data_IF_013668898357
#
_entry.id   IF_013668898357
#
_cell.length_a   1.000
_cell.length_b   1.000
_cell.length_c   1.000
_cell.angle_alpha   90.00
_cell.angle_beta   90.00
_cell.angle_gamma   90.00
#
_symmetry.space_group_name_H-M   'P 1'
#
loop_
_entity.id
_entity.type
_entity.pdbx_description
1 polymer ?
#
# COMPACT_ATOMS: atom_id res chain seq x y z
N UNK A 1 93.95 -69.95 155.06
CA UNK A 1 93.05 -68.95 155.44
C UNK A 1 93.53 -67.67 154.47
N UNK A 2 94.58 -66.94 155.11
CA UNK A 2 94.82 -65.51 154.63
C UNK A 2 94.61 -65.69 152.77
N UNK A 3 95.61 -66.20 152.55
CA UNK A 3 95.34 -66.25 150.73
C UNK A 3 94.33 -66.80 149.85
N UNK A 4 93.27 -67.31 150.38
CA UNK A 4 92.05 -68.11 150.22
C UNK A 4 91.33 -66.71 149.76
N UNK A 5 91.48 -65.69 150.48
CA UNK A 5 90.55 -64.45 151.09
C UNK A 5 90.85 -63.59 150.27
N UNK A 6 92.20 -63.39 149.79
CA UNK A 6 92.82 -62.38 148.77
C UNK A 6 92.23 -62.65 147.48
N UNK A 7 92.27 -64.09 146.91
CA UNK A 7 91.74 -64.67 145.84
C UNK A 7 90.71 -64.86 145.83
N UNK A 8 89.84 -64.65 146.13
CA UNK A 8 87.74 -64.70 146.57
C UNK A 8 87.90 -62.97 146.59
N UNK A 9 88.32 -62.12 146.75
CA UNK A 9 88.41 -60.83 146.75
C UNK A 9 88.24 -60.46 145.21
N UNK A 10 89.81 -60.93 144.37
CA UNK A 10 90.16 -60.78 143.37
C UNK A 10 88.93 -61.24 142.30
N UNK A 11 88.90 -62.62 142.23
CA UNK A 11 87.76 -62.92 141.44
C UNK A 11 86.51 -62.43 141.72
N UNK A 12 85.84 -61.98 143.00
CA UNK A 12 84.72 -60.74 143.44
C UNK A 12 85.07 -59.34 142.74
N UNK A 13 85.94 -58.93 142.66
CA UNK A 13 86.21 -57.60 141.52
C UNK A 13 86.19 -58.36 139.82
N UNK A 14 87.06 -59.35 139.90
CA UNK A 14 86.85 -59.70 138.46
C UNK A 14 85.49 -60.12 137.73
N UNK A 15 84.50 -60.52 138.67
CA UNK A 15 82.84 -60.66 138.43
C UNK A 15 82.24 -59.42 138.50
N UNK A 16 82.67 -58.57 139.35
CA UNK A 16 82.16 -56.95 139.25
C UNK A 16 82.32 -56.37 138.42
N UNK A 17 83.83 -56.62 137.67
CA UNK A 17 83.66 -56.01 136.42
C UNK A 17 83.28 -56.45 135.03
N UNK A 18 83.35 -57.87 135.09
CA UNK A 18 82.42 -58.19 133.84
C UNK A 18 80.84 -58.54 134.23
N UNK A 19 80.62 -58.03 135.05
CA UNK A 19 78.67 -57.61 135.88
C UNK A 19 78.77 -56.26 135.23
N UNK A 20 79.40 -55.70 134.99
CA UNK A 20 79.65 -53.95 134.64
C UNK A 20 79.88 -53.91 133.41
N UNK A 21 80.30 -54.95 132.42
CA UNK A 21 80.99 -54.59 131.36
C UNK A 21 79.94 -55.45 130.68
N UNK A 22 78.72 -56.67 131.04
CA UNK A 22 78.32 -56.78 130.44
C UNK A 22 76.70 -56.52 130.72
N UNK A 23 76.46 -55.50 131.71
CA UNK A 23 75.56 -54.13 131.94
C UNK A 23 76.05 -53.08 130.69
N UNK A 24 77.08 -52.59 130.66
CA UNK A 24 77.61 -51.36 129.73
C UNK A 24 77.11 -52.38 128.06
N UNK A 25 77.37 -53.25 128.06
CA UNK A 25 76.68 -54.22 126.53
C UNK A 25 75.49 -54.06 126.36
N UNK A 26 74.62 -55.17 127.43
CA UNK A 26 73.18 -54.87 127.98
C UNK A 26 72.86 -53.77 127.29
N UNK A 27 73.05 -52.66 127.86
CA UNK A 27 72.61 -51.27 127.67
C UNK A 27 72.57 -50.26 126.18
N UNK A 28 74.59 -51.09 125.91
CA UNK A 28 74.93 -50.48 124.18
C UNK A 28 73.30 -51.45 123.53
N UNK A 29 73.01 -52.67 123.73
CA UNK A 29 72.37 -53.68 122.75
C UNK A 29 70.78 -52.95 123.27
N UNK A 30 70.17 -52.83 124.08
CA UNK A 30 69.07 -52.33 123.93
C UNK A 30 69.01 -50.95 123.37
N UNK A 31 69.92 -49.75 123.23
CA UNK A 31 69.72 -48.57 122.46
C UNK A 31 69.91 -48.91 121.38
N UNK A 32 70.52 -50.25 120.64
CA UNK A 32 70.69 -50.44 119.49
C UNK A 32 68.95 -50.97 119.43
N UNK A 33 68.75 -51.68 120.00
CA UNK A 33 67.35 -52.13 119.61
C UNK A 33 66.07 -51.15 119.37
N UNK A 34 66.16 -49.83 120.55
CA UNK A 34 65.49 -48.76 120.33
C UNK A 34 65.68 -48.25 118.73
N UNK A 35 66.89 -47.86 118.45
CA UNK A 35 67.61 -47.32 117.43
C UNK A 35 66.85 -47.51 116.07
N UNK A 36 66.82 -49.47 116.44
CA UNK A 36 66.32 -49.99 115.25
C UNK A 36 64.84 -50.00 114.96
N UNK A 37 64.34 -49.95 116.25
CA UNK A 37 62.48 -49.66 116.46
C UNK A 37 62.09 -48.65 115.94
N UNK A 38 62.90 -47.39 116.33
CA UNK A 38 62.62 -46.36 115.83
C UNK A 38 62.86 -46.43 114.51
N UNK A 39 64.00 -46.26 113.86
CA UNK A 39 64.06 -46.42 112.39
C UNK A 39 63.19 -47.65 111.98
N UNK A 40 62.66 -48.35 112.21
CA UNK A 40 61.44 -49.64 111.51
C UNK A 40 59.96 -48.87 111.65
N UNK A 41 59.58 -48.31 112.55
CA UNK A 41 58.78 -47.41 112.92
C UNK A 41 58.71 -45.80 111.97
N UNK A 42 59.40 -45.31 111.50
CA UNK A 42 59.52 -44.47 111.07
C UNK A 42 59.53 -44.75 109.25
N UNK A 43 59.68 -46.04 108.78
CA UNK A 43 59.79 -46.92 107.47
C UNK A 43 58.67 -47.12 107.46
N UNK A 44 57.64 -47.37 108.45
CA UNK A 44 56.28 -47.89 108.36
C UNK A 44 55.25 -46.71 108.66
N UNK A 45 55.83 -45.83 108.39
CA UNK A 45 55.36 -44.47 108.41
C UNK A 45 55.68 -43.93 106.99
N UNK A 46 56.86 -44.06 106.76
CA UNK A 46 57.01 -43.48 105.29
C UNK A 46 56.50 -44.33 104.28
N UNK A 47 56.02 -45.96 104.29
CA UNK A 47 55.37 -46.42 103.49
C UNK A 47 53.71 -46.32 103.60
N UNK A 48 53.45 -46.06 104.41
CA UNK A 48 51.95 -45.71 105.05
C UNK A 48 51.79 -44.14 103.87
N UNK A 49 52.40 -43.09 103.88
CA UNK A 49 52.56 -42.20 103.42
C UNK A 49 52.93 -42.33 101.64
N UNK A 50 53.65 -42.83 101.45
CA UNK A 50 53.81 -43.79 99.86
C UNK A 50 52.57 -44.63 99.26
N UNK A 51 51.78 -45.33 99.98
CA UNK A 51 50.89 -46.04 99.95
C UNK A 51 49.57 -44.89 99.65
N UNK A 52 49.51 -43.93 100.25
CA UNK A 52 48.41 -43.05 100.24
C UNK A 52 48.98 -42.09 99.06
N UNK A 53 49.84 -41.65 98.63
CA UNK A 53 50.42 -41.09 97.32
C UNK A 53 50.02 -41.84 96.36
N UNK A 54 50.30 -43.21 96.44
CA UNK A 54 49.84 -44.39 95.01
C UNK A 54 48.50 -44.22 94.82
N UNK A 55 48.12 -44.42 95.69
CA UNK A 55 46.22 -44.64 95.69
C UNK A 55 45.82 -43.42 95.01
N UNK A 56 46.27 -42.31 95.60
CA UNK A 56 45.75 -40.81 95.04
C UNK A 56 46.30 -40.64 92.98
N UNK A 57 47.53 -41.20 92.94
CA UNK A 57 47.62 -41.30 91.99
C UNK A 57 46.89 -42.13 90.82
N UNK A 58 46.76 -43.71 91.37
CA UNK A 58 45.74 -44.58 90.67
C UNK A 58 44.72 -43.61 90.80
N UNK A 59 43.73 -43.10 91.35
CA UNK A 59 42.97 -42.53 91.39
C UNK A 59 42.68 -41.46 90.46
N UNK A 60 43.62 -40.45 90.33
CA UNK A 60 44.18 -39.48 89.11
C UNK A 60 44.44 -40.52 88.03
N UNK A 61 44.88 -41.45 87.74
CA UNK A 61 45.10 -42.22 86.33
C UNK A 61 43.52 -42.76 86.05
N UNK A 62 42.87 -43.16 87.14
CA UNK A 62 41.54 -43.47 86.89
C UNK A 62 40.54 -42.51 85.96
N UNK A 63 40.94 -41.50 86.78
CA UNK A 63 39.88 -39.95 86.43
C UNK A 63 40.23 -39.57 84.89
N UNK A 64 41.39 -39.96 84.79
CA UNK A 64 41.91 -39.14 83.51
C UNK A 64 41.44 -39.98 82.43
N UNK A 65 41.59 -40.99 82.65
CA UNK A 65 41.35 -42.39 81.60
C UNK A 65 39.88 -42.36 81.53
N UNK A 66 38.67 -42.32 82.40
CA UNK A 66 37.47 -41.74 82.25
C UNK A 66 37.54 -40.37 81.08
N UNK A 67 38.21 -39.61 81.83
CA UNK A 67 37.94 -38.23 80.80
C UNK A 67 38.40 -38.49 79.12
N UNK A 68 39.75 -39.25 78.79
CA UNK A 68 40.27 -39.91 78.05
C UNK A 68 39.01 -40.31 76.85
N UNK A 69 38.11 -41.09 77.79
CA UNK A 69 37.53 -42.11 76.74
C UNK A 69 36.10 -41.34 77.05
N UNK A 70 35.54 -40.10 77.22
CA UNK A 70 34.14 -39.18 76.89
C UNK A 70 34.90 -38.57 75.75
N UNK A 71 36.42 -38.05 75.88
CA UNK A 71 37.05 -37.06 75.28
C UNK A 71 37.02 -37.82 73.31
N UNK A 72 37.01 -39.48 73.35
CA UNK A 72 37.23 -39.96 72.48
C UNK A 72 36.17 -40.19 71.69
N UNK A 73 35.07 -40.03 72.37
CA UNK A 73 33.61 -40.31 71.77
C UNK A 73 33.37 -39.63 71.41
N UNK A 74 33.24 -38.16 71.95
CA UNK A 74 32.99 -36.95 71.26
C UNK A 74 33.95 -36.84 69.81
N UNK A 75 35.56 -37.21 69.78
CA UNK A 75 35.52 -36.94 68.76
C UNK A 75 35.46 -37.54 67.64
N UNK A 76 35.18 -38.96 67.93
CA UNK A 76 34.47 -40.00 67.04
C UNK A 76 32.83 -39.31 66.58
N UNK A 77 32.08 -38.89 67.51
CA UNK A 77 30.93 -37.82 67.50
C UNK A 77 31.32 -36.56 66.03
N UNK A 78 31.98 -36.13 66.19
CA UNK A 78 32.74 -34.90 65.69
C UNK A 78 32.50 -35.34 64.68
N UNK A 79 33.63 -36.09 64.34
CA UNK A 79 34.19 -37.12 63.01
C UNK A 79 33.01 -37.72 62.14
N UNK A 80 32.50 -38.27 62.62
CA UNK A 80 30.41 -38.79 61.98
C UNK A 80 29.72 -37.58 61.27
N UNK A 81 30.00 -36.38 62.38
CA UNK A 81 29.49 -34.97 61.93
C UNK A 81 30.02 -34.70 60.80
N UNK A 82 31.34 -34.31 60.68
CA UNK A 82 31.92 -34.03 59.68
C UNK A 82 31.95 -34.88 58.71
N UNK A 83 31.72 -35.91 58.46
CA UNK A 83 31.56 -36.72 57.36
C UNK A 83 30.19 -36.70 57.02
N UNK A 84 29.02 -36.40 57.45
CA UNK A 84 28.12 -36.14 57.15
C UNK A 84 27.46 -35.01 56.63
N UNK A 85 28.45 -33.59 57.14
CA UNK A 85 28.44 -32.94 56.23
C UNK A 85 28.91 -32.85 55.07
N UNK A 86 30.17 -33.35 55.12
CA UNK A 86 30.71 -33.34 53.82
C UNK A 86 30.28 -34.23 52.58
N UNK A 87 28.97 -35.27 52.88
CA UNK A 87 28.32 -36.11 52.20
C UNK A 87 27.04 -35.44 51.82
N UNK A 88 26.75 -34.18 52.70
CA UNK A 88 25.63 -33.28 52.55
C UNK A 88 25.93 -32.66 51.42
N UNK A 89 27.10 -31.66 51.50
CA UNK A 89 27.97 -30.93 50.50
C UNK A 89 27.81 -31.82 49.69
N UNK A 90 28.40 -32.57 48.98
CA UNK A 90 28.19 -33.45 47.84
C UNK A 90 27.39 -33.63 46.94
N UNK A 91 26.50 -33.78 47.75
CA UNK A 91 24.89 -34.15 46.98
C UNK A 91 24.37 -32.80 46.46
N UNK A 92 24.37 -31.54 47.22
CA UNK A 92 23.84 -30.30 47.15
C UNK A 92 24.84 -29.48 45.54
N UNK A 93 26.17 -29.96 46.04
CA UNK A 93 26.67 -29.37 44.61
C UNK A 93 26.52 -30.19 43.53
N UNK A 94 26.05 -31.44 43.50
CA UNK A 94 25.48 -32.65 42.25
C UNK A 94 24.44 -31.63 41.65
N UNK A 95 23.11 -31.54 42.51
CA UNK A 95 22.01 -31.00 42.33
C UNK A 95 22.28 -29.78 41.73
N UNK A 96 23.35 -28.61 42.29
CA UNK A 96 23.68 -27.81 41.25
C UNK A 96 24.20 -27.30 40.11
N UNK A 97 24.96 -28.33 40.27
CA UNK A 97 25.76 -29.06 38.73
C UNK A 97 24.69 -29.56 37.75
N UNK A 98 23.88 -30.28 38.31
CA UNK A 98 22.56 -30.45 37.80
C UNK A 98 21.67 -29.22 37.10
N UNK A 99 21.11 -28.44 37.84
CA UNK A 99 20.47 -27.76 37.71
C UNK A 99 21.00 -26.18 37.02
N UNK A 100 22.52 -26.62 37.03
CA UNK A 100 23.08 -25.48 36.09
C UNK A 100 23.32 -25.66 34.46
N UNK A 101 23.25 -27.38 34.43
CA UNK A 101 23.13 -28.07 33.38
C UNK A 101 21.67 -27.71 32.57
N UNK A 102 20.40 -27.90 33.31
CA UNK A 102 19.13 -27.66 32.94
C UNK A 102 18.87 -25.96 32.50
N UNK A 103 19.93 -25.04 33.27
CA UNK A 103 19.40 -23.74 32.63
C UNK A 103 20.28 -23.50 32.10
N UNK A 104 20.84 -24.17 31.32
CA UNK A 104 22.37 -23.84 30.03
C UNK A 104 20.93 -24.48 28.94
N UNK A 105 20.42 -25.82 28.79
CA UNK A 105 19.69 -26.29 27.93
C UNK A 105 18.18 -25.09 27.42
N UNK A 106 17.69 -24.70 28.93
CA UNK A 106 16.62 -23.89 28.53
C UNK A 106 16.69 -22.72 28.03
N UNK A 107 18.30 -22.14 28.48
CA UNK A 107 18.68 -21.09 27.74
C UNK A 107 19.04 -21.28 26.15
N UNK A 108 19.52 -21.74 25.71
CA UNK A 108 19.90 -22.32 24.38
C UNK A 108 18.70 -22.49 23.81
N UNK A 109 17.57 -22.85 24.63
CA UNK A 109 16.07 -23.21 23.44
C UNK A 109 15.75 -21.95 23.47
N UNK A 110 15.52 -20.94 24.30
CA UNK A 110 15.37 -19.71 24.42
C UNK A 110 16.02 -18.78 23.49
N UNK A 111 17.20 -19.28 23.08
CA UNK A 111 17.69 -18.47 22.27
C UNK A 111 17.34 -18.57 20.49
N UNK A 112 17.06 -20.11 20.96
CA UNK A 112 16.95 -20.62 19.51
C UNK A 112 15.18 -20.07 19.15
N UNK A 113 14.21 -20.20 20.05
CA UNK A 113 12.74 -19.58 20.17
C UNK A 113 12.95 -18.13 19.66
N UNK A 114 14.31 -16.77 20.00
CA UNK A 114 13.71 -15.71 20.01
C UNK A 114 14.58 -15.46 18.39
N UNK A 115 15.35 -16.58 18.31
CA UNK A 115 15.96 -16.02 16.34
C UNK A 115 14.76 -16.39 15.28
N UNK A 116 13.85 -17.56 15.96
CA UNK A 116 12.83 -18.40 15.19
C UNK A 116 11.72 -17.11 14.90
N UNK A 117 11.65 -16.32 16.02
CA UNK A 117 10.72 -15.46 16.50
C UNK A 117 11.44 -13.66 15.41
N UNK A 118 12.19 -13.45 15.80
CA UNK A 118 12.57 -12.77 14.94
C UNK A 118 12.62 -12.29 13.26
N UNK A 119 13.00 -13.98 12.86
CA UNK A 119 13.04 -14.57 11.34
C UNK A 119 11.06 -14.32 11.25
N UNK A 120 10.54 -15.25 12.23
CA UNK A 120 8.89 -14.74 11.22
C UNK A 120 8.48 -13.58 11.67
N UNK A 121 9.01 -12.47 12.04
CA UNK A 121 8.64 -10.84 12.33
C UNK A 121 8.97 -10.49 10.79
N UNK A 122 10.43 -10.60 10.57
CA UNK A 122 11.07 -9.82 9.66
C UNK A 122 9.93 -10.53 8.05
N UNK A 123 9.87 -11.37 7.84
CA UNK A 123 8.64 -12.40 6.79
C UNK A 123 7.79 -11.65 7.24
N UNK A 124 6.75 -11.68 7.81
CA UNK A 124 5.77 -10.70 8.04
C UNK A 124 5.75 -9.67 7.93
N UNK A 125 7.09 -8.62 8.17
CA UNK A 125 7.50 -7.12 7.55
C UNK A 125 7.20 -6.99 5.84
N UNK A 126 7.75 -8.17 5.56
CA UNK A 126 8.20 -8.19 3.87
C UNK A 126 6.42 -8.29 3.00
N UNK A 127 5.75 -9.24 4.36
CA UNK A 127 4.46 -9.78 3.63
C UNK A 127 3.33 -8.42 3.34
N UNK A 128 3.59 -7.68 4.96
CA UNK A 128 2.69 -6.33 4.89
C UNK A 128 3.08 -5.32 3.99
N UNK A 129 4.32 -5.19 3.85
CA UNK A 129 4.86 -4.71 2.26
C UNK A 129 4.58 -5.08 0.83
N UNK A 130 4.49 -5.73 1.24
CA UNK A 130 3.82 -6.38 -0.74
C UNK A 130 2.21 -6.74 -0.77
N UNK A 131 1.46 -6.71 0.53
CA UNK A 131 -0.12 -6.89 0.51
C UNK A 131 -0.26 -5.11 0.52
N UNK A 132 0.26 -4.16 1.05
CA UNK A 132 0.05 -2.31 0.86
C UNK A 132 0.55 -2.12 -0.69
N UNK A 133 1.20 -2.44 -1.47
CA UNK A 133 1.25 -2.76 -2.37
C UNK A 133 0.42 -2.97 -3.28
N UNK A 134 -0.26 -4.40 -3.03
CA UNK A 134 -1.16 -4.50 -3.98
C UNK A 134 -2.36 -4.26 -4.09
N UNK A 135 -2.71 -3.75 -2.16
CA UNK A 135 -3.95 -2.87 -2.38
C UNK A 135 -3.89 -1.61 -3.04
N UNK A 136 -2.88 -0.86 -2.58
CA UNK A 136 -3.24 0.57 -3.31
C UNK A 136 -2.88 0.29 -5.07
N UNK A 137 -2.27 -0.57 -5.90
CA UNK A 137 -2.85 -1.15 -7.48
C UNK A 137 -3.97 -1.66 -7.42
N UNK A 138 -4.96 -2.03 -6.80
CA UNK A 138 -5.84 -2.44 -6.83
C UNK A 138 -6.80 -1.24 -6.64
N UNK A 139 -6.51 -0.48 -5.74
CA UNK A 139 -7.18 1.27 -5.49
C UNK A 139 -7.18 2.04 -6.56
N UNK A 140 -5.80 1.98 -7.63
CA UNK A 140 -5.49 2.87 -8.64
C UNK A 140 -6.63 2.21 -9.98
N UNK A 141 -6.06 0.94 -9.98
CA UNK A 141 -7.38 0.20 -11.04
C UNK A 141 -8.88 0.56 -10.68
N UNK A 142 -9.26 0.36 -9.54
CA UNK A 142 -11.01 0.83 -8.88
C UNK A 142 -11.12 2.05 -9.48
N UNK A 143 -9.75 3.13 -9.21
CA UNK A 143 -10.17 4.46 -9.49
C UNK A 143 -10.35 4.67 -11.08
N UNK A 144 -9.17 4.10 -11.59
CA UNK A 144 -9.49 4.30 -13.19
C UNK A 144 -10.93 3.81 -13.77
N UNK A 145 -11.16 2.62 -13.16
CA UNK A 145 -12.88 1.87 -13.84
C UNK A 145 -13.70 2.59 -13.63
N UNK A 146 -13.68 3.29 -12.14
CA UNK A 146 -14.42 4.58 -11.92
C UNK A 146 -14.95 5.95 -13.16
N UNK A 147 -13.80 5.73 -13.03
CA UNK A 147 -13.25 7.37 -13.71
C UNK A 147 -13.77 7.12 -15.37
N UNK A 148 -13.86 5.89 -16.08
CA UNK A 148 -14.36 5.39 -17.46
C UNK A 148 -15.94 5.06 -17.17
N UNK A 149 -16.42 4.72 -16.08
CA UNK A 149 -17.42 4.00 -15.84
C UNK A 149 -18.50 5.37 -15.97
N UNK A 150 -17.90 6.29 -15.36
CA UNK A 150 -18.64 8.12 -15.48
C UNK A 150 -18.51 8.08 -16.95
N UNK A 151 -17.76 8.64 -17.52
CA UNK A 151 -17.08 8.78 -19.05
C UNK A 151 -18.52 8.14 -20.09
N UNK A 152 -18.47 6.74 -19.65
CA UNK A 152 -19.33 5.88 -20.34
C UNK A 152 -21.15 6.65 -19.89
N UNK A 153 -21.50 6.50 -19.16
CA UNK A 153 -22.65 6.95 -18.71
C UNK A 153 -22.56 8.24 -18.93
N UNK A 154 -22.39 9.25 -18.91
CA UNK A 154 -22.42 10.74 -19.65
C UNK A 154 -22.41 10.70 -21.14
N UNK A 155 -21.50 9.39 -22.15
CA UNK A 155 -21.62 9.52 -23.26
C UNK A 155 -23.05 8.46 -23.54
N UNK A 156 -23.33 8.01 -22.91
CA UNK A 156 -24.62 6.91 -22.86
C UNK A 156 -25.98 7.95 -22.92
N UNK A 157 -25.64 9.17 -21.87
CA UNK A 157 -26.71 10.01 -21.69
C UNK A 157 -27.26 11.09 -22.78
N UNK A 158 -25.92 11.61 -23.15
CA UNK A 158 -25.74 12.25 -24.62
C UNK A 158 -26.46 11.38 -25.79
N UNK A 159 -25.90 10.60 -25.53
CA UNK A 159 -26.71 9.62 -26.97
C UNK A 159 -28.11 9.03 -26.59
N UNK A 160 -28.95 9.03 -25.74
CA UNK A 160 -30.10 8.96 -25.26
C UNK A 160 -30.06 9.73 -25.32
N UNK A 161 -30.42 11.36 -25.05
CA UNK A 161 -30.54 12.48 -25.58
C UNK A 161 -31.00 13.00 -26.96
N UNK A 162 -29.95 12.83 -28.09
CA UNK A 162 -29.73 13.18 -29.12
C UNK A 162 -30.62 12.26 -29.93
N UNK A 163 -31.01 10.65 -29.13
CA UNK A 163 -32.04 9.74 -30.19
C UNK A 163 -33.60 10.18 -29.45
N UNK A 164 -33.83 11.16 -28.49
CA UNK A 164 -34.90 12.04 -27.87
C UNK A 164 -35.23 12.67 -28.71
N UNK A 165 -34.40 13.92 -29.40
CA UNK A 165 -34.62 14.79 -30.13
C UNK A 165 -34.74 14.40 -31.83
N UNK A 166 -34.05 13.30 -32.09
CA UNK A 166 -34.57 12.82 -33.28
C UNK A 166 -35.47 12.01 -33.25
N UNK A 167 -36.30 11.58 -32.64
CA UNK A 167 -37.70 11.24 -32.44
C UNK A 167 -38.20 12.12 -32.68
N UNK A 168 -38.35 13.52 -31.61
CA UNK A 168 -39.15 14.70 -31.80
C UNK A 168 -39.28 15.02 -33.20
N UNK A 169 -38.14 15.30 -34.15
CA UNK A 169 -37.97 16.00 -34.88
C UNK A 169 -38.55 14.45 -36.20
N UNK A 170 -38.64 13.92 -35.89
CA UNK A 170 -39.36 12.63 -36.80
C UNK A 170 -40.79 12.80 -36.79
N UNK A 171 -40.74 12.69 -35.75
CA UNK A 171 -42.28 13.18 -34.91
C UNK A 171 -42.61 14.29 -36.12
N UNK A 172 -42.24 15.05 -35.51
CA UNK A 172 -42.50 16.73 -36.88
C UNK A 172 -43.06 16.65 -38.28
N UNK A 173 -41.65 16.25 -38.57
CA UNK A 173 -41.96 15.06 -39.95
C UNK A 173 -42.68 14.67 -40.06
N UNK A 174 -43.21 13.82 -39.74
CA UNK A 174 -44.53 12.92 -39.85
C UNK A 174 -45.68 13.77 -40.31
N UNK A 175 -46.08 14.81 -38.79
CA UNK A 175 -47.33 15.94 -38.84
C UNK A 175 -47.37 16.60 -40.14
N UNK A 176 -45.83 17.07 -40.63
CA UNK A 176 -45.55 17.90 -41.81
C UNK A 176 -46.41 17.16 -42.99
N UNK A 177 -45.96 15.48 -43.06
CA UNK A 177 -46.44 15.25 -44.48
C UNK A 177 -47.64 14.80 -44.31
N UNK A 178 -48.23 14.79 -43.36
CA UNK A 178 -49.50 14.36 -42.59
C UNK A 178 -50.67 15.23 -43.45
N UNK A 179 -49.93 16.78 -42.95
CA UNK A 179 -50.33 18.04 -43.71
C UNK A 179 -50.90 18.43 -45.08
N UNK A 180 -49.57 17.95 -45.95
CA UNK A 180 -48.90 18.07 -46.97
C UNK A 180 -49.67 17.13 -47.78
N UNK A 181 -49.72 15.96 -46.95
CA UNK A 181 -51.00 14.56 -48.13
C UNK A 181 -52.16 15.14 -48.01
N UNK A 182 -52.76 15.50 -47.15
CA UNK A 182 -54.20 16.34 -46.90
C UNK A 182 -54.30 17.26 -47.74
N UNK A 183 -53.49 18.12 -48.03
CA UNK A 183 -53.37 19.78 -48.97
C UNK A 183 -53.60 18.71 -50.62
N UNK A 184 -52.45 17.93 -50.73
CA UNK A 184 -52.53 17.22 -52.09
C UNK A 184 -53.91 16.57 -52.64
N UNK A 185 -54.47 15.75 -51.35
CA UNK A 185 -55.60 15.40 -51.44
C UNK A 185 -56.71 16.08 -51.89
N UNK A 186 -56.74 17.03 -51.03
CA UNK A 186 -58.08 18.69 -51.57
C UNK A 186 -57.52 19.09 -53.25
N UNK A 187 -56.34 19.40 -53.53
CA UNK A 187 -55.53 20.00 -54.50
C UNK A 187 -56.15 18.76 -55.91
N UNK A 188 -56.17 17.81 -55.48
CA UNK A 188 -56.69 16.51 -56.62
C UNK A 188 -58.10 16.61 -56.40
N UNK A 189 -58.68 16.65 -56.13
CA UNK A 189 -60.28 16.76 -55.68
C UNK A 189 -61.14 18.22 -56.24
N UNK A 190 -59.94 19.19 -56.49
CA UNK A 190 -60.47 20.34 -57.39
C UNK A 190 -59.86 20.41 -58.36
N UNK A 191 -58.74 19.83 -58.98
CA UNK A 191 -58.49 19.33 -60.21
C UNK A 191 -59.53 18.52 -60.94
N UNK A 192 -59.95 17.52 -60.32
CA UNK A 192 -60.72 16.68 -60.93
C UNK A 192 -62.31 17.21 -61.23
N UNK A 193 -62.72 18.04 -59.93
CA UNK A 193 -63.68 19.60 -60.34
C UNK A 193 -63.46 20.21 -61.63
N UNK A 194 -62.04 20.98 -62.11
CA UNK A 194 -62.55 21.72 -62.63
C UNK A 194 -62.35 21.24 -64.00
N UNK A 195 -61.48 19.58 -64.31
CA UNK A 195 -61.61 19.15 -65.31
C UNK A 195 -62.88 18.96 -66.13
N UNK A 196 -64.01 18.68 -64.58
CA UNK A 196 -65.17 18.35 -65.54
C UNK A 196 -66.15 19.30 -65.77
N UNK A 197 -65.44 20.48 -64.91
CA UNK A 197 -65.97 21.70 -65.36
C UNK A 197 -65.30 22.10 -66.92
N UNK A 198 -64.12 21.86 -67.37
CA UNK A 198 -63.58 21.68 -68.46
C UNK A 198 -64.42 21.12 -69.51
N UNK A 199 -64.59 19.64 -69.34
CA UNK A 199 -65.28 18.52 -70.16
C UNK A 199 -66.44 19.69 -70.56
N UNK A 200 -67.39 19.70 -69.98
CA UNK A 200 -68.15 21.16 -69.79
C UNK A 200 -68.43 21.78 -71.01
N UNK A 201 -67.41 22.77 -70.32
CA UNK A 201 -67.39 24.05 -71.34
C UNK A 201 -66.74 23.74 -72.98
N UNK A 202 -65.70 22.19 -73.27
CA UNK A 202 -65.76 21.60 -74.50
C UNK A 202 -66.53 21.42 -74.79
N UNK A 203 -67.78 20.91 -74.24
CA UNK A 203 -68.98 19.80 -75.31
C UNK A 203 -69.65 21.36 -75.20
N UNK A 204 -69.82 22.46 -74.83
CA UNK A 204 -70.50 23.26 -75.01
C UNK A 204 -69.64 24.52 -76.04
N UNK A 205 -68.59 24.50 -76.21
CA UNK A 205 -67.62 24.67 -77.02
C UNK A 205 -67.69 24.05 -78.91
N UNK A 206 -67.62 22.72 -78.67
CA UNK A 206 -67.71 22.07 -79.81
C UNK A 206 -69.52 22.11 -80.13
N UNK A 207 -70.30 22.43 -79.40
CA UNK A 207 -72.24 22.83 -79.79
C UNK A 207 -72.04 23.86 -80.49
N UNK A 208 -71.22 24.94 -79.98
CA UNK A 208 -70.99 26.47 -80.63
C UNK A 208 -70.44 26.60 -81.91
N UNK A 209 -68.83 25.63 -81.91
CA UNK A 209 -67.81 24.69 -83.36
C UNK A 209 -68.95 24.86 -84.40
N UNK A 210 -70.00 23.66 -84.17
CA UNK A 210 -71.10 23.34 -85.26
C UNK A 210 -72.14 24.18 -85.11
N UNK A 211 -72.21 25.19 -84.24
CA UNK A 211 -73.22 26.42 -84.63
C UNK A 211 -73.00 27.32 -85.92
N UNK A 212 -73.73 27.78 -86.30
CA UNK A 212 -73.46 29.05 -88.10
C UNK A 212 -72.47 29.94 -87.45
N UNK A 213 -72.76 30.47 -86.36
CA UNK A 213 -71.82 31.55 -85.64
C UNK A 213 -70.11 31.84 -85.24
N UNK A 214 -69.77 30.66 -84.96
CA UNK A 214 -68.66 30.27 -85.06
C UNK A 214 -67.62 30.08 -85.92
N UNK A 215 -68.45 29.41 -87.31
CA UNK A 215 -67.72 29.33 -88.58
C UNK A 215 -67.19 31.03 -89.20
N UNK A 216 -68.52 31.66 -88.73
CA UNK A 216 -67.98 33.25 -89.60
C UNK A 216 -67.23 33.82 -88.69
N UNK A 217 -66.20 33.66 -88.01
CA UNK A 217 -65.10 34.38 -86.71
C UNK A 217 -63.79 33.96 -86.58
N UNK A 218 -63.71 32.49 -87.61
CA UNK A 218 -62.50 32.20 -87.94
C UNK A 218 -61.49 32.71 -88.46
N UNK A 219 -61.46 33.83 -89.73
CA UNK A 219 -60.27 34.67 -90.23
C UNK A 219 -59.77 35.27 -89.46
N UNK A 220 -60.46 36.08 -88.00
CA UNK A 220 -60.15 37.01 -86.76
C UNK A 220 -58.75 36.16 -86.25
N UNK A 221 -59.61 34.68 -85.91
CA UNK A 221 -58.24 34.12 -84.94
C UNK A 221 -57.05 33.84 -85.39
N UNK A 222 -57.11 33.89 -86.61
CA UNK A 222 -55.27 33.67 -87.42
C UNK A 222 -54.33 35.03 -87.16
N UNK A 223 -55.02 35.60 -86.65
CA UNK A 223 -54.15 36.92 -86.77
C UNK A 223 -53.50 37.22 -85.51
N UNK A 224 -53.68 36.73 -84.30
CA UNK A 224 -53.19 36.42 -83.46
C UNK A 224 -51.99 35.83 -82.43
N UNK A 225 -51.96 34.62 -83.62
CA UNK A 225 -50.49 33.90 -83.67
C UNK A 225 -49.29 34.12 -83.66
N UNK A 226 -49.17 35.88 -84.26
CA UNK A 226 -47.80 36.18 -84.59
C UNK A 226 -46.75 36.85 -83.37
N UNK A 227 -47.15 36.79 -81.93
CA UNK A 227 -45.85 37.49 -80.96
C UNK A 227 -45.57 36.83 -80.22
N UNK A 228 -44.60 35.96 -80.07
CA UNK A 228 -43.93 36.00 -78.44
C UNK A 228 -42.75 35.32 -78.73
N UNK A 229 -41.32 35.10 -78.52
CA UNK A 229 -40.02 35.15 -77.78
C UNK A 229 -39.22 36.24 -78.24
N UNK A 230 -38.47 35.90 -77.09
CA UNK A 230 -37.14 36.95 -77.17
C UNK A 230 -35.96 36.57 -76.72
N UNK A 231 -34.98 37.28 -76.86
CA UNK A 231 -33.54 36.76 -77.17
C UNK A 231 -32.43 37.10 -75.25
N UNK A 232 -32.28 35.54 -75.17
CA UNK A 232 -31.21 35.36 -73.94
C UNK A 232 -29.30 35.95 -74.63
N UNK A 233 -29.25 35.90 -76.18
CA UNK A 233 -27.46 35.78 -76.32
C UNK A 233 -27.37 37.09 -76.48
N UNK A 234 -27.88 37.79 -75.86
CA UNK A 234 -27.34 39.47 -76.34
C UNK A 234 -26.99 39.71 -74.78
N UNK A 235 -27.19 39.35 -73.63
CA UNK A 235 -27.01 40.14 -72.44
C UNK A 235 -25.41 39.37 -71.52
N UNK A 236 -25.56 38.07 -72.01
CA UNK A 236 -24.19 37.50 -71.62
C UNK A 236 -23.00 38.10 -71.80
N UNK A 237 -23.13 38.77 -73.51
CA UNK A 237 -21.93 39.43 -74.40
C UNK A 237 -21.21 40.78 -73.39
N UNK A 238 -22.58 41.19 -72.56
CA UNK A 238 -22.54 42.66 -72.07
C UNK A 238 -21.78 42.48 -70.72
N UNK A 239 -22.23 41.37 -69.98
CA UNK A 239 -21.59 40.94 -68.63
C UNK A 239 -20.23 40.79 -68.87
N UNK A 240 -19.22 39.79 -69.95
CA UNK A 240 -18.23 39.37 -69.87
C UNK A 240 -17.71 40.79 -70.19
N UNK A 241 -17.76 41.72 -70.83
CA UNK A 241 -17.30 42.71 -71.11
C UNK A 241 -17.10 43.57 -69.97
N UNK A 242 -18.04 43.98 -69.40
CA UNK A 242 -18.00 44.38 -67.49
C UNK A 242 -17.19 44.08 -66.84
N UNK A 243 -16.89 42.59 -66.93
CA UNK A 243 -16.62 41.71 -66.21
C UNK A 243 -14.80 42.40 -66.50
N UNK A 244 -14.37 42.14 -67.79
CA UNK A 244 -13.29 41.77 -68.48
C UNK A 244 -12.28 43.50 -68.05
N UNK A 245 -13.70 44.75 -68.26
CA UNK A 245 -12.59 46.04 -68.23
C UNK A 245 -12.54 45.87 -66.81
N UNK A 246 -13.20 45.51 -66.08
CA UNK A 246 -13.05 45.82 -64.35
C UNK A 246 -11.55 46.05 -63.71
N UNK A 247 -10.93 45.08 -64.10
CA UNK A 247 -9.65 44.51 -63.36
C UNK A 247 -9.62 43.93 -62.44
N UNK A 248 -11.15 43.47 -62.35
CA UNK A 248 -11.04 42.80 -60.75
C UNK A 248 -10.98 40.95 -61.00
N UNK A 249 -11.30 40.78 -62.63
CA UNK A 249 -11.47 39.28 -62.67
C UNK A 249 -9.69 39.24 -63.74
N UNK A 250 -8.98 38.27 -63.09
CA UNK A 250 -7.93 37.75 -63.58
C UNK A 250 -7.71 36.39 -64.43
N UNK A 251 -7.53 36.13 -65.11
CA UNK A 251 -7.63 34.92 -66.18
C UNK A 251 -6.28 34.14 -66.19
N UNK A 252 -5.10 34.46 -65.89
CA UNK A 252 -4.09 33.59 -65.69
C UNK A 252 -4.29 33.30 -64.01
N UNK A 253 -4.70 34.20 -63.08
CA UNK A 253 -4.50 33.46 -62.15
C UNK A 253 -5.78 32.47 -61.77
N UNK A 254 -6.95 32.95 -62.44
CA UNK A 254 -8.24 31.95 -62.17
C UNK A 254 -7.63 30.83 -62.87
N UNK A 255 -7.37 30.47 -64.17
CA UNK A 255 -6.92 29.08 -64.69
C UNK A 255 -5.76 28.72 -63.94
N UNK A 256 -4.66 29.60 -63.10
CA UNK A 256 -3.76 28.88 -61.89
C UNK A 256 -4.42 28.61 -61.13
N UNK A 257 -5.61 28.52 -60.25
CA UNK A 257 -6.36 27.93 -59.20
C UNK A 257 -6.96 27.09 -59.18
N UNK A 258 -7.44 26.96 -60.55
CA UNK A 258 -8.65 26.77 -61.35
C UNK A 258 -8.13 25.57 -62.48
N UNK A 259 -7.43 24.67 -62.74
CA UNK A 259 -7.19 24.13 -63.68
C UNK A 259 -8.05 23.28 -64.55
N UNK A 260 -9.22 22.85 -63.86
CA UNK A 260 -10.14 21.78 -64.40
C UNK A 260 -11.49 22.70 -65.20
N UNK A 261 -11.04 24.34 -65.16
CA UNK A 261 -11.81 24.97 -66.75
C UNK A 261 -11.51 24.36 -67.92
N UNK A 262 -9.84 24.17 -67.84
CA UNK A 262 -9.37 23.50 -69.09
C UNK A 262 -10.71 22.48 -70.20
N UNK A 263 -10.94 22.02 -69.07
CA UNK A 263 -12.17 21.42 -69.96
C UNK A 263 -13.53 21.54 -70.33
N UNK A 264 -13.89 22.58 -69.70
CA UNK A 264 -14.90 23.02 -70.13
C UNK A 264 -14.56 24.04 -71.63
N UNK A 265 -15.76 24.08 -72.34
CA UNK A 265 -14.72 24.62 -73.76
C UNK A 265 -15.62 26.30 -74.56
N UNK A 266 -15.68 27.00 -72.61
CA UNK A 266 -15.83 28.26 -72.42
C UNK A 266 -14.81 29.12 -71.87
N UNK A 267 -14.99 30.73 -71.70
CA UNK A 267 -14.15 31.03 -71.82
C UNK A 267 -14.08 31.58 -70.09
N UNK A 268 -12.33 31.57 -69.49
CA UNK A 268 -12.47 31.50 -67.52
C UNK A 268 -13.73 32.62 -67.54
N UNK A 269 -13.85 33.77 -67.94
CA UNK A 269 -14.79 35.10 -67.70
C UNK A 269 -16.18 34.41 -67.96
N UNK A 270 -16.93 33.27 -68.79
CA UNK A 270 -17.93 32.66 -68.82
C UNK A 270 -18.41 31.93 -68.01
N UNK A 271 -17.35 30.90 -67.70
CA UNK A 271 -17.25 29.81 -66.79
C UNK A 271 -17.73 30.54 -64.87
N UNK A 272 -16.86 31.92 -64.80
CA UNK A 272 -17.02 32.21 -63.43
C UNK A 272 -18.70 33.07 -63.74
N UNK A 273 -18.98 33.48 -64.58
CA UNK A 273 -20.42 33.40 -64.72
C UNK A 273 -21.43 33.01 -64.73
N UNK A 274 -21.46 31.78 -65.19
CA UNK A 274 -22.15 30.93 -65.10
C UNK A 274 -22.43 29.94 -63.93
N UNK A 275 -21.42 29.29 -63.93
CA UNK A 275 -21.29 28.22 -63.15
C UNK A 275 -20.04 28.76 -61.39
N UNK A 276 -18.92 28.49 -61.82
CA UNK A 276 -17.66 29.36 -60.58
C UNK A 276 -18.43 30.19 -59.86
N UNK A 277 -19.45 31.34 -59.91
CA UNK A 277 -19.34 32.14 -59.13
C UNK A 277 -20.43 31.28 -57.88
N UNK A 278 -21.44 30.35 -58.05
CA UNK A 278 -22.06 29.35 -57.63
C UNK A 278 -21.66 28.18 -56.59
N UNK A 279 -20.56 27.92 -56.98
CA UNK A 279 -19.32 27.12 -56.58
C UNK A 279 -18.68 27.90 -55.56
N UNK A 280 -18.98 28.92 -55.33
CA UNK A 280 -17.92 29.59 -54.54
C UNK A 280 -16.11 30.33 -55.19
N UNK A 281 -16.19 29.87 -56.32
CA UNK A 281 -14.92 30.14 -56.74
C UNK A 281 -14.57 31.95 -56.59
N UNK A 282 -13.22 31.89 -56.54
CA UNK A 282 -12.49 33.34 -56.40
C UNK A 282 -12.15 34.00 -57.72
N UNK A 283 -12.42 34.67 -58.00
CA UNK A 283 -12.62 35.27 -59.31
C UNK A 283 -10.77 35.98 -60.00
N UNK A 284 -10.39 36.26 -58.65
CA UNK A 284 -9.26 37.19 -58.57
C UNK A 284 -8.43 37.62 -57.29
N UNK A 285 -7.34 37.41 -57.22
CA UNK A 285 -6.52 37.60 -55.74
C UNK A 285 -7.03 38.76 -55.15
N UNK A 286 -7.19 39.87 -56.34
CA UNK A 286 -8.12 41.28 -55.69
C UNK A 286 -9.70 41.07 -55.18
N UNK A 287 -10.26 40.01 -55.73
CA UNK A 287 -11.59 40.26 -55.50
C UNK A 287 -12.16 38.43 -54.84
N UNK A 288 -12.68 38.57 -53.62
CA UNK A 288 -13.02 37.26 -52.85
C UNK A 288 -14.72 37.22 -52.53
N UNK A 289 -15.36 36.81 -53.71
CA UNK A 289 -16.75 36.90 -53.98
C UNK A 289 -17.36 36.22 -52.92
N UNK A 290 -16.59 35.31 -51.87
CA UNK A 290 -17.48 34.64 -50.38
C UNK A 290 -17.45 36.10 -49.31
N UNK A 291 -16.03 36.49 -49.41
CA UNK A 291 -15.99 37.55 -47.94
C UNK A 291 -16.96 38.79 -48.91
N UNK A 292 -17.59 39.12 -49.85
CA UNK A 292 -18.27 40.06 -50.61
C UNK A 292 -19.45 39.31 -50.14
N UNK A 293 -20.03 38.19 -50.54
CA UNK A 293 -21.27 37.76 -49.59
C UNK A 293 -21.50 37.78 -48.32
N UNK A 294 -20.70 37.40 -47.93
CA UNK A 294 -20.37 37.37 -46.32
C UNK A 294 -20.59 38.85 -45.59
N UNK A 295 -20.66 39.43 -46.39
CA UNK A 295 -19.99 41.24 -45.90
C UNK A 295 -21.87 41.65 -46.10
N UNK A 296 -21.72 41.20 -47.45
CA UNK A 296 -23.88 41.67 -48.11
C UNK A 296 -24.64 40.64 -47.89
N UNK A 297 -25.34 40.04 -46.82
CA UNK A 297 -26.46 39.29 -46.76
C UNK A 297 -27.62 39.58 -47.56
N UNK A 298 -27.56 41.03 -47.68
CA UNK A 298 -28.90 41.08 -48.93
C UNK A 298 -28.24 40.46 -50.58
N UNK A 299 -27.29 40.57 -50.55
CA UNK A 299 -26.75 40.17 -51.88
C UNK A 299 -26.88 38.76 -52.19
N UNK A 300 -26.24 37.81 -50.89
CA UNK A 300 -25.91 36.54 -50.48
C UNK A 300 -27.70 35.64 -50.86
N UNK A 301 -28.77 36.60 -50.28
CA UNK A 301 -30.30 36.20 -50.45
C UNK A 301 -30.69 36.02 -51.85
N UNK A 302 -30.34 37.26 -52.70
CA UNK A 302 -31.02 37.06 -53.67
C UNK A 302 -29.83 36.27 -54.46
N UNK A 303 -28.94 35.53 -54.54
CA UNK A 303 -27.98 34.70 -55.18
C UNK A 303 -27.98 35.10 -56.78
N UNK A 304 -27.19 36.40 -56.41
CA UNK A 304 -26.80 36.50 -57.62
C UNK A 304 -25.06 36.88 -57.93
N UNK A 305 -24.49 36.72 -58.76
CA UNK A 305 -22.85 37.06 -58.78
C UNK A 305 -22.56 38.15 -58.53
N UNK A 306 -21.57 37.95 -57.25
CA UNK A 306 -20.92 38.93 -56.37
C UNK A 306 -20.09 39.99 -56.92
N UNK A 307 -19.18 39.49 -58.08
CA UNK A 307 -18.21 40.33 -58.50
C UNK A 307 -19.39 41.51 -59.83
N UNK A 308 -20.08 40.37 -60.43
CA UNK A 308 -21.25 41.48 -61.11
C UNK A 308 -22.27 42.45 -60.81
N UNK A 309 -22.44 42.25 -59.52
CA UNK A 309 -23.60 42.90 -58.35
C UNK A 309 -22.33 44.18 -58.06
N UNK A 310 -21.52 43.83 -57.75
CA UNK A 310 -20.39 44.89 -56.92
C UNK A 310 -20.60 45.69 -58.11
N UNK A 311 -19.97 44.97 -59.54
CA UNK A 311 -19.43 46.23 -61.04
C UNK A 311 -20.72 47.34 -60.81
N UNK A 312 -22.08 46.55 -61.21
CA UNK A 312 -22.79 47.03 -61.58
C UNK A 312 -23.88 48.05 -60.67
N UNK A 313 -23.75 47.76 -59.05
CA UNK A 313 -24.30 48.24 -58.11
C UNK A 313 -23.68 48.52 -57.06
N UNK A 314 -22.40 47.29 -56.70
CA UNK A 314 -22.08 47.81 -55.02
C UNK A 314 -21.23 49.12 -55.09
N UNK A 315 -20.29 49.31 -56.95
CA UNK A 315 -19.28 50.25 -56.52
C UNK A 315 -20.24 51.73 -56.12
N UNK A 316 -20.92 52.06 -57.03
CA UNK A 316 -22.28 53.15 -56.66
C UNK A 316 -22.73 53.23 -55.38
N UNK A 317 -22.86 52.33 -54.68
CA UNK A 317 -23.55 51.99 -53.46
C UNK A 317 -22.43 52.24 -52.32
N UNK A 318 -21.06 52.57 -52.61
CA UNK A 318 -20.63 52.55 -51.67
C UNK A 318 -19.56 51.57 -51.10
N UNK A 319 -20.28 50.24 -51.62
CA UNK A 319 -19.99 48.58 -50.59
C UNK A 319 -18.10 48.44 -51.29
N UNK A 320 -17.71 47.93 -50.46
CA UNK A 320 -16.59 47.59 -50.37
C UNK A 320 -16.00 46.11 -50.26
N UNK A 321 -15.09 45.34 -51.04
CA UNK A 321 -15.00 43.99 -51.09
C UNK A 321 -13.26 43.93 -50.34
#
# INVERSE_FOLDING_TARGET
MKNELEALKKALSEKDYLINSLNEDSLALQVQLEISQGKSAQLAVDNAALNVRVNELEEGYQTKNSELAMLSKLFFKSEENSQRIAAQLKKSHLELDCCKSELSKTKAALDISQTKLKKIESELGLLKKSHSKIKQKLEDELGKLKSQLVKEKESNNLLSTQATVLQDDLNLRFSELAKLSNILEVKDRQLLAKDNELSIYKEQLDKLKKSFAWKAVAPVRALSYKFKKKNTKSLLRQHVEVIQNSGLFSIDWYRKNYPEIDEYSISPIEHYLTIGFKLGLTPSERFDGNDYLARYPDVQQEGVNPLLHYLMFGKNEGRTF
#
